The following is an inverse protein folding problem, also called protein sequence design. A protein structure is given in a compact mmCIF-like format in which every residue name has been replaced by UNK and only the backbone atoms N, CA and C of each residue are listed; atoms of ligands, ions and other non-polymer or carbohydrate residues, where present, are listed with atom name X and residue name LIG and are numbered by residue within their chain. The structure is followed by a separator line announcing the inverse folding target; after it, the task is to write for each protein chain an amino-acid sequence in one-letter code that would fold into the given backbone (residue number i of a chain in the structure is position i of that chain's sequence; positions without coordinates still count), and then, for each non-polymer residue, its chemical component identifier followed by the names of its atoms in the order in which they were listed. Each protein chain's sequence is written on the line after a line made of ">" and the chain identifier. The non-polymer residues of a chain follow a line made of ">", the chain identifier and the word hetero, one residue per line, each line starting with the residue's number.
data_IF_019246528191
#
_entry.id   IF_019246528191
#
_cell.length_a   1.000
_cell.length_b   1.000
_cell.length_c   1.000
_cell.angle_alpha   90.00
_cell.angle_beta   90.00
_cell.angle_gamma   90.00
#
_symmetry.space_group_name_H-M   'P 1'
#
loop_
_entity.id
_entity.type
_entity.pdbx_description
1 polymer ?
#
# COMPACT_ATOMS: atom_id res chain seq x y z
N UNK A 1 20.69 -18.27 -13.39
CA UNK A 1 20.08 -18.17 -12.27
C UNK A 1 19.79 -16.86 -11.73
N UNK A 2 19.08 -16.68 -12.12
CA UNK A 2 18.53 -14.71 -12.44
C UNK A 2 18.63 -14.73 -10.69
N UNK A 3 18.84 -13.34 -10.76
CA UNK A 3 19.50 -12.35 -9.11
C UNK A 3 18.18 -12.43 -8.75
N UNK A 4 17.95 -12.86 -7.27
CA UNK A 4 16.57 -12.67 -6.53
C UNK A 4 16.75 -10.87 -6.18
N UNK A 5 16.12 -9.92 -7.35
CA UNK A 5 15.77 -9.05 -6.84
C UNK A 5 15.08 -8.62 -5.43
N UNK A 6 15.84 -8.10 -4.78
CA UNK A 6 15.35 -7.98 -3.05
C UNK A 6 14.43 -6.71 -3.48
N UNK A 7 13.73 -6.50 -3.83
CA UNK A 7 12.65 -5.17 -4.15
C UNK A 7 11.98 -4.95 -2.66
N UNK A 8 12.57 -3.75 -2.17
CA UNK A 8 12.11 -3.09 -1.07
C UNK A 8 10.97 -2.53 -1.50
N UNK A 9 8.97 -3.25 -1.69
CA UNK A 9 8.25 -2.89 -1.43
C UNK A 9 8.28 -1.47 -0.25
N UNK A 10 7.16 -0.34 -0.52
CA UNK A 10 6.76 0.80 0.11
C UNK A 10 5.59 0.39 0.72
N UNK A 11 5.23 0.81 1.68
CA UNK A 11 3.96 0.09 1.99
C UNK A 11 2.84 1.67 3.17
N UNK A 12 1.94 1.93 2.48
CA UNK A 12 1.46 2.86 2.75
C UNK A 12 -0.20 3.07 3.33
N UNK A 13 -0.42 3.36 4.61
CA UNK A 13 -1.63 3.35 4.82
C UNK A 13 -2.44 4.67 5.39
N UNK A 14 -4.04 4.76 5.39
CA UNK A 14 -4.93 5.82 5.53
C UNK A 14 -6.19 4.86 5.98
N UNK A 15 -6.47 5.86 7.24
CA UNK A 15 -7.71 5.06 7.82
C UNK A 15 -8.83 6.50 7.15
N UNK A 16 -9.85 5.68 7.28
CA UNK A 16 -11.36 6.80 6.42
C UNK A 16 -12.19 6.15 6.91
N UNK A 17 -13.38 6.68 8.41
CA UNK A 17 -14.57 6.86 8.74
C UNK A 17 -14.61 4.84 8.78
N UNK A 18 -13.68 4.35 9.84
CA UNK A 18 -13.12 2.82 10.08
C UNK A 18 -12.99 2.03 9.30
N UNK A 19 -12.93 2.74 7.73
CA UNK A 19 -12.33 1.66 6.60
C UNK A 19 -10.50 2.06 6.77
N UNK A 20 -10.12 0.95 6.43
CA UNK A 20 -8.76 1.03 6.00
C UNK A 20 -8.20 1.05 4.10
N UNK A 21 -7.51 2.07 4.21
CA UNK A 21 -6.99 1.94 2.94
C UNK A 21 -5.41 1.93 2.51
N UNK A 22 -4.87 1.00 2.47
CA UNK A 22 -3.40 0.28 2.54
C UNK A 22 -2.68 0.14 0.43
N UNK A 23 -1.76 0.60 0.65
CA UNK A 23 -1.05 1.04 -0.74
C UNK A 23 0.57 -0.16 -0.41
N UNK A 24 0.32 -0.59 -1.46
CA UNK A 24 1.97 -1.94 -1.49
C UNK A 24 2.42 -1.02 -2.86
N UNK A 25 3.78 -0.44 -2.65
CA UNK A 25 4.31 0.21 -3.81
C UNK A 25 5.40 -0.48 -3.93
N UNK A 26 5.71 -1.01 -5.69
CA UNK A 26 6.95 -1.46 -6.04
C UNK A 26 8.05 -0.20 -6.70
N UNK A 27 8.87 0.42 -6.03
CA UNK A 27 9.58 1.70 -6.44
C UNK A 27 10.64 1.65 -8.09
N UNK A 28 10.62 0.14 -8.30
CA UNK A 28 11.42 0.01 -9.35
C UNK A 28 10.44 -0.10 -10.97
N UNK A 29 9.77 -0.72 -10.52
CA UNK A 29 8.05 -0.66 -11.39
C UNK A 29 7.39 0.61 -11.41
N UNK A 30 7.04 1.30 -10.76
CA UNK A 30 6.27 2.13 -10.29
C UNK A 30 5.03 1.62 -10.33
N UNK A 31 4.98 0.33 -10.07
CA UNK A 31 3.10 -0.43 -9.72
C UNK A 31 3.26 -0.50 -8.45
N UNK A 32 1.69 -0.01 -8.00
CA UNK A 32 1.57 -0.90 -6.71
C UNK A 32 0.06 -1.63 -6.55
N UNK A 33 -0.44 -1.56 -5.84
CA UNK A 33 -1.39 -2.51 -5.02
C UNK A 33 -2.52 -1.60 -4.31
N UNK A 34 -3.54 -0.92 -4.71
CA UNK A 34 -4.14 -0.75 -3.10
C UNK A 34 -5.13 -1.34 -2.70
N UNK A 35 -5.44 -1.47 -1.51
CA UNK A 35 -6.16 -2.57 -0.92
C UNK A 35 -7.44 -1.81 -0.22
N UNK A 36 -8.41 -1.62 -0.51
CA UNK A 36 -9.31 -1.12 0.77
C UNK A 36 -9.83 -2.42 1.45
N UNK A 37 -9.48 -2.20 2.93
CA UNK A 37 -10.22 -3.23 3.73
C UNK A 37 -11.55 -2.38 4.64
N UNK A 38 -12.65 -2.94 4.46
CA UNK A 38 -14.28 -2.58 5.08
C UNK A 38 -14.67 -3.83 5.59
N UNK A 39 -15.65 -3.49 6.50
CA UNK A 39 -16.59 -4.47 7.65
C UNK A 39 -16.85 -6.02 6.48
N UNK A 40 -17.41 -5.35 5.28
CA UNK A 40 -17.67 -6.23 4.27
C UNK A 40 -16.79 -7.64 3.64
N UNK A 41 -15.51 -6.65 3.58
CA UNK A 41 -14.45 -7.60 2.86
C UNK A 41 -12.90 -6.82 2.66
N UNK A 42 -12.45 -6.94 1.85
CA UNK A 42 -11.17 -5.99 1.44
C UNK A 42 -11.56 -5.99 -0.41
N UNK A 43 -11.21 -5.18 -0.83
CA UNK A 43 -11.10 -4.89 -2.39
C UNK A 43 -9.59 -4.20 -2.86
N UNK A 44 -8.99 -5.19 -3.84
CA UNK A 44 -7.97 -5.29 -4.10
C UNK A 44 -7.78 -4.50 -5.75
N UNK A 45 -7.12 -3.27 -5.72
CA UNK A 45 -6.44 -2.76 -7.04
C UNK A 45 -5.86 -2.58 -7.52
N UNK A 46 -5.00 -2.70 -8.41
CA UNK A 46 -3.71 -2.45 -9.43
C UNK A 46 -3.75 -0.80 -9.71
N UNK A 47 -2.44 -0.07 -9.40
CA UNK A 47 -2.39 1.04 -9.42
C UNK A 47 -0.82 1.30 -10.75
N UNK A 48 -0.86 1.77 -12.00
CA UNK A 48 -0.20 2.34 -12.52
C UNK A 48 0.70 3.81 -11.75
N UNK A 49 1.62 3.99 -11.38
CA UNK A 49 2.24 5.37 -10.37
C UNK A 49 3.35 6.20 -11.89
N UNK A 50 2.98 7.43 -11.29
CA UNK A 50 4.33 8.35 -11.88
C UNK A 50 5.01 8.47 -11.03
N UNK A 51 6.13 9.78 -11.19
CA UNK A 51 7.31 10.49 -10.30
C UNK A 51 6.98 11.19 -9.41
N UNK A 52 5.45 11.29 -9.43
CA UNK A 52 5.09 12.39 -8.51
C UNK A 52 3.83 11.48 -7.26
N UNK A 53 3.98 10.21 -7.21
CA UNK A 53 3.34 9.13 -6.11
C UNK A 53 3.74 9.91 -4.87
N UNK A 54 4.51 9.91 -4.35
CA UNK A 54 4.95 9.89 -2.94
C UNK A 54 4.32 11.16 -2.47
N UNK A 55 4.33 12.57 -3.65
CA UNK A 55 4.29 13.51 -3.34
C UNK A 55 2.18 13.58 -3.08
N UNK A 56 1.96 12.74 -3.81
CA UNK A 56 0.45 12.68 -3.82
C UNK A 56 -0.03 12.06 -2.49
N UNK A 57 0.32 10.53 -2.50
CA UNK A 57 0.23 10.27 -1.21
C UNK A 57 0.29 10.91 0.10
N UNK A 58 1.62 11.15 -0.05
CA UNK A 58 1.71 12.50 1.38
C UNK A 58 0.72 13.14 1.62
N UNK A 59 0.24 14.53 0.35
CA UNK A 59 -0.74 14.99 0.35
C UNK A 59 -1.88 15.08 0.76
N UNK A 60 -2.27 13.00 0.30
CA UNK A 60 -3.91 12.75 0.66
C UNK A 60 -3.48 12.14 1.96
N UNK A 61 -2.49 12.21 3.24
CA UNK A 61 -2.24 11.87 4.35
C UNK A 61 -1.98 10.59 4.48
N UNK A 62 -1.78 9.61 3.76
CA UNK A 62 -1.10 8.19 3.74
C UNK A 62 0.13 8.61 4.83
N UNK A 63 -0.28 7.81 5.70
CA UNK A 63 1.21 7.48 6.49
C UNK A 63 1.90 6.05 5.73
N UNK A 64 3.27 6.14 5.91
CA UNK A 64 4.26 4.91 6.28
C UNK A 64 4.23 4.24 6.79
N UNK A 65 3.99 2.63 6.44
CA UNK A 65 4.00 1.86 7.54
C UNK A 65 5.00 0.66 6.64
N UNK A 66 5.74 -0.49 8.02
CA UNK A 66 6.37 -1.00 7.68
C UNK A 66 5.46 -2.04 7.01
N UNK A 67 6.08 -3.14 6.46
CA UNK A 67 5.22 -4.63 5.90
C UNK A 67 4.51 -5.42 6.68
N UNK A 68 5.45 -5.64 7.97
CA UNK A 68 4.46 -6.16 9.16
C UNK A 68 3.12 -5.21 9.32
N UNK A 69 3.23 -4.11 9.88
CA UNK A 69 2.11 -3.22 9.77
C UNK A 69 0.81 -2.98 9.03
N UNK A 70 1.59 -3.30 7.67
CA UNK A 70 0.48 -3.78 6.74
C UNK A 70 -0.24 -4.95 6.50
N UNK A 71 0.51 -6.04 6.45
CA UNK A 71 -0.29 -7.30 6.48
C UNK A 71 -1.15 -7.21 7.78
N UNK A 72 -0.66 -6.98 8.84
CA UNK A 72 -1.61 -6.99 10.38
C UNK A 72 -2.84 -6.42 10.10
N UNK A 73 -2.96 -4.87 9.29
CA UNK A 73 -4.28 -4.51 8.54
C UNK A 73 -4.64 -5.43 8.07
N UNK A 74 -4.24 -5.77 6.71
CA UNK A 74 -4.74 -6.35 5.42
C UNK A 74 -5.30 -7.80 6.08
N UNK A 75 -4.73 -8.40 7.25
CA UNK A 75 -4.95 -9.49 8.01
C UNK A 75 -6.75 -9.23 8.94
N UNK A 76 -6.64 -7.78 9.20
CA UNK A 76 -8.21 -7.67 9.76
C UNK A 76 -7.60 -7.84 11.73
N UNK A 77 -6.35 -7.50 11.73
CA UNK A 77 -5.86 -8.13 12.74
C UNK A 77 -5.45 -6.37 13.96
N UNK A 78 -5.64 -5.16 13.04
CA UNK A 78 -5.19 -4.32 13.90
C UNK A 78 -6.44 -2.89 13.26
#
# INVERSE_FOLDING_TARGET
>A
MAKSNNIIHQYFKKELGGNKILVKINPIYFTGTEITVTPDGSEMRELEFDSQLFDDLKHDGFAEVNAIEFNLYLAGLL
#
